data_IF_883133685010
#
_entry.id   IF_883133685010
#
_cell.length_a   1.000
_cell.length_b   1.000
_cell.length_c   1.000
_cell.angle_alpha   90.00
_cell.angle_beta   90.00
_cell.angle_gamma   90.00
#
_symmetry.space_group_name_H-M   'P 1'
#
loop_
_entity.id
_entity.type
_entity.pdbx_description
1 polymer ?
#
# COMPACT_ATOMS: atom_id res chain seq x y z
N UNK A 1 4.33 -18.21 -5.88
CA UNK A 1 4.36 -17.11 -7.06
C UNK A 1 3.88 -15.60 -5.98
N UNK A 2 4.76 -15.28 -5.19
CA UNK A 2 4.63 -14.35 -4.02
C UNK A 2 5.06 -12.72 -4.02
N UNK A 3 6.17 -12.64 -4.98
CA UNK A 3 7.47 -11.76 -4.69
C UNK A 3 6.63 -10.41 -5.82
N UNK A 4 5.62 -10.16 -6.38
CA UNK A 4 5.44 -9.33 -7.69
C UNK A 4 4.56 -8.00 -6.36
N UNK A 5 3.98 -7.91 -5.67
CA UNK A 5 3.22 -7.05 -4.66
C UNK A 5 4.08 -6.19 -4.02
N UNK A 6 5.13 -6.48 -3.19
CA UNK A 6 5.86 -5.99 -2.35
C UNK A 6 7.06 -5.06 -3.32
N UNK A 7 6.69 -5.54 -4.20
CA UNK A 7 7.74 -4.71 -5.23
C UNK A 7 7.03 -3.41 -5.69
N UNK A 8 5.91 -3.50 -5.82
CA UNK A 8 4.59 -2.21 -6.16
C UNK A 8 4.80 -1.46 -5.22
N UNK A 9 4.70 -1.38 -3.84
CA UNK A 9 4.66 -0.98 -2.50
C UNK A 9 6.20 0.02 -2.63
N UNK A 10 6.77 -0.89 -2.47
CA UNK A 10 8.48 -0.02 -2.43
C UNK A 10 8.92 0.83 -3.71
N UNK A 11 8.24 0.20 -4.85
CA UNK A 11 8.26 1.34 -6.50
C UNK A 11 7.39 2.74 -5.86
N UNK A 12 6.42 2.35 -5.28
CA UNK A 12 5.09 3.52 -5.35
C UNK A 12 5.96 4.60 -4.29
N UNK A 13 6.42 4.07 -3.29
CA UNK A 13 7.33 4.91 -2.28
C UNK A 13 8.86 5.63 -2.60
N UNK A 14 9.33 4.81 -3.18
CA UNK A 14 10.36 5.37 -3.75
C UNK A 14 10.04 6.51 -5.20
N UNK A 15 9.13 6.02 -5.48
CA UNK A 15 8.23 7.31 -6.73
C UNK A 15 8.07 8.49 -6.10
N UNK A 16 7.45 8.49 -4.71
CA UNK A 16 6.39 9.47 -3.61
C UNK A 16 7.47 10.61 -3.23
N UNK A 17 9.08 9.49 -2.67
CA UNK A 17 10.33 10.29 -2.39
C UNK A 17 11.15 11.21 -3.14
N UNK A 18 11.31 10.55 -4.68
CA UNK A 18 11.73 11.36 -5.67
C UNK A 18 10.63 12.60 -6.57
N UNK A 19 9.14 12.73 -6.11
CA UNK A 19 8.18 13.87 -5.98
C UNK A 19 8.69 14.76 -5.43
N UNK A 20 8.56 14.24 -3.93
CA UNK A 20 8.79 15.22 -3.08
C UNK A 20 10.01 15.81 -2.77
N UNK A 21 11.20 15.52 -3.18
CA UNK A 21 12.51 16.35 -3.52
C UNK A 21 12.40 16.84 -4.90
N UNK A 22 11.45 16.50 -5.76
CA UNK A 22 11.37 18.44 -6.71
C UNK A 22 10.61 18.36 -6.40
N UNK A 23 9.53 18.71 -6.01
CA UNK A 23 8.86 19.80 -5.21
C UNK A 23 9.62 20.71 -4.31
N UNK A 24 10.51 19.71 -3.02
CA UNK A 24 11.05 20.70 -2.06
C UNK A 24 12.32 21.49 -2.71
N UNK A 25 13.00 21.48 -4.68
CA UNK A 25 13.59 22.32 -5.11
C UNK A 25 12.87 23.37 -5.73
N UNK A 26 13.27 24.43 -4.59
CA UNK A 26 12.44 25.75 -5.38
C UNK A 26 12.51 26.36 -6.76
N UNK A 27 12.92 26.08 -7.76
CA UNK A 27 12.62 26.57 -9.02
C UNK A 27 12.13 25.83 -10.22
N UNK A 28 10.94 24.79 -9.09
CA UNK A 28 9.51 23.91 -10.23
C UNK A 28 8.76 24.72 -10.52
N UNK A 29 8.54 24.66 -11.50
CA UNK A 29 7.26 25.62 -12.48
C UNK A 29 5.83 25.40 -11.97
N UNK A 30 5.18 26.30 -11.86
CA UNK A 30 3.99 26.19 -11.55
C UNK A 30 3.33 24.82 -11.86
N UNK A 31 2.95 24.65 -13.48
CA UNK A 31 2.74 23.56 -14.24
C UNK A 31 2.99 21.81 -13.78
N UNK A 32 3.91 22.33 -13.94
CA UNK A 32 5.05 20.78 -13.29
C UNK A 32 4.55 20.57 -11.50
N UNK A 33 4.51 21.73 -11.26
CA UNK A 33 4.11 21.18 -9.52
C UNK A 33 2.87 20.39 -9.40
N UNK A 34 1.78 21.17 -9.91
CA UNK A 34 0.82 20.58 -10.36
C UNK A 34 0.37 19.15 -10.82
N UNK A 35 1.33 19.15 -12.07
CA UNK A 35 1.64 17.23 -12.38
C UNK A 35 1.99 16.35 -11.36
N UNK A 36 2.91 16.75 -10.85
CA UNK A 36 3.79 15.92 -9.57
C UNK A 36 3.00 16.09 -8.23
N UNK A 37 2.10 16.63 -7.84
CA UNK A 37 0.95 16.59 -6.94
C UNK A 37 0.30 15.30 -7.64
N UNK A 38 -0.54 15.73 -8.73
CA UNK A 38 -1.07 14.87 -8.89
C UNK A 38 -0.74 13.44 -9.28
N UNK A 39 0.37 13.04 -9.64
CA UNK A 39 1.27 11.92 -9.58
C UNK A 39 1.40 11.49 -8.23
N UNK A 40 2.03 12.23 -7.55
CA UNK A 40 1.71 11.91 -5.55
C UNK A 40 0.44 11.25 -5.35
N UNK A 41 -0.94 11.69 -5.60
CA UNK A 41 -1.94 11.83 -4.99
C UNK A 41 -2.77 10.05 -5.60
N UNK A 42 -2.27 10.10 -6.60
CA UNK A 42 -2.43 8.54 -7.73
C UNK A 42 -1.64 7.30 -6.47
N UNK A 43 -0.21 8.03 -6.26
CA UNK A 43 0.79 7.01 -5.95
C UNK A 43 0.12 6.69 -4.44
N UNK A 44 -0.39 7.31 -3.87
CA UNK A 44 -0.56 7.56 -2.23
C UNK A 44 -2.38 6.34 -2.40
N UNK A 45 -3.05 6.63 -3.60
CA UNK A 45 -4.46 6.16 -3.58
C UNK A 45 -4.00 4.37 -3.77
N UNK A 46 -2.80 4.29 -4.34
CA UNK A 46 -2.48 2.74 -4.98
C UNK A 46 -1.66 1.67 -3.46
N UNK A 47 -0.89 2.92 -3.18
CA UNK A 47 -0.68 2.53 -1.94
C UNK A 47 -1.55 1.86 -0.78
N UNK A 48 -2.88 3.05 -0.62
CA UNK A 48 -3.65 2.89 0.58
C UNK A 48 -5.01 1.66 0.03
N UNK A 49 -4.33 1.30 -1.71
CA UNK A 49 -5.14 -0.12 -1.89
C UNK A 49 -4.92 -1.60 -1.62
N UNK A 50 -2.97 -1.42 -1.49
CA UNK A 50 -2.20 -2.49 -1.32
C UNK A 50 -2.29 -2.85 -0.23
N UNK A 51 -2.52 -1.58 0.93
CA UNK A 51 -2.89 -1.84 2.61
C UNK A 51 -3.91 -2.19 2.65
N UNK A 52 -5.11 -1.85 2.46
CA UNK A 52 -6.41 -2.21 2.48
C UNK A 52 -6.57 -3.84 2.25
N UNK A 53 -5.90 -4.21 0.93
CA UNK A 53 -5.85 -5.55 0.45
C UNK A 53 -5.44 -6.62 0.89
N UNK A 54 -4.17 -6.05 1.80
CA UNK A 54 -2.94 -6.74 2.66
C UNK A 54 -3.84 -7.33 4.33
N UNK A 55 -4.63 -6.26 4.54
CA UNK A 55 -5.73 -5.72 6.14
C UNK A 55 -6.23 -7.34 5.93
N UNK A 56 -7.25 -7.06 4.81
CA UNK A 56 -8.08 -8.58 4.46
C UNK A 56 -7.50 -9.54 4.32
N UNK A 57 -6.70 -9.74 3.57
CA UNK A 57 -5.92 -11.15 3.26
C UNK A 57 -5.49 -11.66 5.14
N UNK A 58 -4.71 -11.08 5.51
CA UNK A 58 -4.48 -11.04 7.24
C UNK A 58 -6.00 -11.46 8.30
N UNK A 59 -6.83 -10.46 8.30
CA UNK A 59 -7.79 -10.76 8.90
C UNK A 59 -8.62 -12.44 8.28
N UNK A 60 -8.34 -12.41 6.79
CA UNK A 60 -9.16 -13.53 6.77
C UNK A 60 -8.46 -14.54 6.65
N UNK A 61 -7.12 -14.47 7.26
CA UNK A 61 -5.84 -15.61 7.80
C UNK A 61 -6.32 -15.68 9.30
N UNK A 62 -6.64 -14.81 10.06
CA UNK A 62 -7.19 -15.26 11.12
C UNK A 62 -8.07 -16.17 11.82
N UNK A 63 -9.23 -15.33 10.66
CA UNK A 63 -10.59 -15.89 10.57
C UNK A 63 -10.51 -17.61 10.76
N UNK A 64 -9.23 -18.08 9.28
CA UNK A 64 -9.32 -18.98 9.02
C UNK A 64 -8.72 -19.49 10.57
N UNK A 65 -7.40 -19.58 11.13
CA UNK A 65 -7.13 -19.97 12.09
C UNK A 65 -8.01 -20.53 13.23
N UNK A 66 -8.79 -19.59 13.75
CA UNK A 66 -10.03 -19.54 14.27
C UNK A 66 -10.76 -20.28 14.13
N UNK A 67 -11.28 -20.33 13.28
CA UNK A 67 -12.29 -21.41 12.92
C UNK A 67 -11.60 -22.91 12.90
N UNK A 68 -10.33 -23.29 12.55
CA UNK A 68 -9.70 -24.48 12.91
C UNK A 68 -9.64 -24.70 14.08
N UNK A 69 -9.53 -23.63 15.59
CA UNK A 69 -9.11 -24.14 16.36
C UNK A 69 -11.07 -24.33 17.34
N UNK A 70 -11.60 -23.58 16.85
CA UNK A 70 -12.83 -23.60 17.34
C UNK A 70 -13.59 -25.87 17.53
N UNK A 71 -13.11 -26.06 15.91
CA UNK A 71 -13.89 -27.37 15.45
C UNK A 71 -12.81 -28.36 16.07
N UNK A 72 -11.74 -27.91 16.65
CA UNK A 72 -11.16 -29.30 17.25
C UNK A 72 -10.90 -29.14 19.44
N UNK A 73 -11.97 -28.11 19.56
CA UNK A 73 -13.08 -28.70 21.24
C UNK A 73 -13.53 -29.25 21.52
N UNK A 74 -13.47 -30.56 22.05
CA UNK A 74 -14.47 -31.77 22.80
C UNK A 74 -15.30 -30.40 23.39
N UNK A 75 -16.71 -30.71 23.18
CA UNK A 75 -18.19 -30.28 23.48
C UNK A 75 -18.31 -31.19 24.92
N UNK A 76 -17.54 -30.74 26.06
CA UNK A 76 -18.56 -31.43 27.55
C UNK A 76 -20.06 -31.48 27.41
#
# INVERSE_FOLDING_TARGET
>A
MSSSQNQSYQQSMERLELILQNIDNSDIAIDELALQVQEAAELLKNCKKILVKTEKEVQKSLDSLENEFDENTPQE
#
